data_IF_771196268931
#
_entry.id   IF_771196268931
#
_cell.length_a   1.000
_cell.length_b   1.000
_cell.length_c   1.000
_cell.angle_alpha   90.00
_cell.angle_beta   90.00
_cell.angle_gamma   90.00
#
_symmetry.space_group_name_H-M   'P 1'
#
loop_
_entity.id
_entity.type
_entity.pdbx_description
1 polymer ?
#
# COMPACT_ATOMS: atom_id res chain seq x y z
N UNK A 1 -37.76 -7.79 15.78
CA UNK A 1 -36.90 -8.51 14.84
C UNK A 1 -35.88 -7.13 14.24
N UNK A 2 -34.66 -7.54 14.24
CA UNK A 2 -33.90 -6.33 13.76
C UNK A 2 -33.65 -6.11 12.50
N UNK A 3 -34.07 -5.14 11.72
CA UNK A 3 -33.91 -5.27 10.19
C UNK A 3 -32.17 -4.70 10.18
N UNK A 4 -31.74 -5.69 9.63
CA UNK A 4 -29.96 -5.58 9.25
C UNK A 4 -29.76 -4.93 7.83
N UNK A 5 -29.15 -3.91 7.49
CA UNK A 5 -28.67 -3.59 6.01
C UNK A 5 -27.27 -4.02 5.58
N UNK A 6 -27.65 -5.11 5.03
CA UNK A 6 -26.40 -5.86 4.26
C UNK A 6 -25.72 -4.47 4.00
N UNK A 7 -24.25 -3.77 3.59
CA UNK A 7 -23.84 -2.72 2.53
C UNK A 7 -22.91 -3.94 2.25
N UNK A 8 -22.59 -3.82 0.41
CA UNK A 8 -21.87 -4.25 -0.22
C UNK A 8 -20.26 -3.68 0.41
N UNK A 9 -19.17 -4.53 0.46
CA UNK A 9 -18.40 -4.22 0.50
C UNK A 9 -17.43 -3.60 -0.47
N UNK A 10 -17.59 -2.52 -0.18
CA UNK A 10 -16.78 -1.11 -1.09
C UNK A 10 -15.59 -2.03 -1.25
N UNK A 11 -15.28 -2.10 -2.58
CA UNK A 11 -13.79 -2.63 -2.74
C UNK A 11 -12.86 -1.32 -2.47
N UNK A 12 -11.90 -1.42 -2.07
CA UNK A 12 -11.03 -0.60 -1.82
C UNK A 12 -10.19 -0.02 -3.36
N UNK A 13 -10.08 1.19 -3.67
CA UNK A 13 -9.42 2.04 -4.45
C UNK A 13 -7.83 2.17 -4.78
N UNK A 14 -7.07 1.55 -5.55
CA UNK A 14 -5.81 1.02 -5.34
C UNK A 14 -5.28 2.56 -6.39
N UNK A 15 -5.02 3.45 -5.52
CA UNK A 15 -3.99 4.61 -6.26
C UNK A 15 -3.06 4.32 -7.22
N UNK A 16 -2.26 3.54 -6.39
CA UNK A 16 -0.57 2.85 -7.69
C UNK A 16 -0.41 2.27 -6.53
N UNK A 17 0.86 1.82 -7.35
CA UNK A 17 2.00 0.62 -6.14
C UNK A 17 3.17 1.36 -6.20
N UNK A 18 3.96 1.26 -5.42
CA UNK A 18 5.41 1.72 -5.63
C UNK A 18 6.61 0.46 -5.24
N UNK A 19 7.41 -0.17 -6.13
CA UNK A 19 8.66 -0.82 -6.23
C UNK A 19 9.19 -0.50 -4.87
N UNK A 20 9.74 -1.52 -4.24
CA UNK A 20 10.81 -0.78 -3.19
C UNK A 20 12.26 -1.27 -3.41
N UNK A 21 13.47 -1.24 -2.61
CA UNK A 21 14.60 -1.37 -2.58
C UNK A 21 14.99 -2.62 -2.79
N UNK A 22 15.92 -3.58 -3.33
CA UNK A 22 16.51 -4.60 -2.92
C UNK A 22 16.57 -4.92 -1.10
N UNK A 23 17.47 -3.74 -0.73
CA UNK A 23 17.31 -4.04 1.03
C UNK A 23 16.30 -4.00 1.70
N UNK A 24 15.44 -2.94 1.09
CA UNK A 24 14.19 -3.21 2.48
C UNK A 24 12.91 -4.30 1.77
N UNK A 25 13.41 -4.91 0.45
CA UNK A 25 12.65 -6.21 0.59
C UNK A 25 13.08 -7.49 1.60
N UNK A 26 14.45 -7.60 1.14
CA UNK A 26 15.26 -8.19 2.51
C UNK A 26 15.07 -8.52 3.20
N UNK A 27 15.12 -6.98 4.09
CA UNK A 27 14.43 -6.71 5.14
C UNK A 27 13.08 -6.77 5.71
N UNK A 28 12.25 -7.00 4.60
CA UNK A 28 10.85 -6.89 4.91
C UNK A 28 11.28 -8.76 5.38
N UNK A 29 11.53 -9.67 4.72
CA UNK A 29 11.22 -10.93 5.17
C UNK A 29 11.99 -11.62 6.61
N UNK A 30 12.63 -10.67 6.72
CA UNK A 30 13.77 -11.01 7.99
C UNK A 30 12.61 -10.26 9.49
N UNK A 31 11.86 -9.07 9.41
CA UNK A 31 11.08 -9.14 10.43
C UNK A 31 10.21 -9.58 10.50
N UNK A 32 9.68 -10.05 11.74
CA UNK A 32 8.78 -10.40 12.28
C UNK A 32 7.31 -9.42 12.21
N UNK A 33 7.98 -8.34 12.95
CA UNK A 33 6.79 -7.53 13.56
C UNK A 33 6.43 -6.15 12.12
N UNK A 34 5.42 -6.80 11.43
CA UNK A 34 4.87 -6.61 10.09
C UNK A 34 4.08 -5.41 10.21
N UNK A 35 3.38 -4.79 11.54
CA UNK A 35 2.83 -3.68 12.06
C UNK A 35 3.92 -2.27 12.36
N UNK A 36 4.82 -2.50 12.90
CA UNK A 36 6.07 -2.30 12.97
C UNK A 36 6.63 -1.77 11.45
N UNK A 37 6.94 -2.54 10.72
CA UNK A 37 7.32 -2.51 9.46
C UNK A 37 6.50 -1.27 8.43
N UNK A 38 5.26 -1.65 8.58
CA UNK A 38 4.33 -0.52 7.49
C UNK A 38 4.31 1.01 8.54
N UNK A 39 4.20 0.63 10.06
CA UNK A 39 4.81 2.32 10.32
C UNK A 39 5.88 2.89 9.88
N UNK A 40 7.14 2.28 10.15
CA UNK A 40 8.30 2.94 9.91
C UNK A 40 8.20 3.02 7.99
N UNK A 41 7.51 2.16 7.06
CA UNK A 41 7.06 2.51 5.87
C UNK A 41 6.39 4.03 5.62
N UNK A 42 5.29 4.28 6.28
CA UNK A 42 4.40 5.45 6.49
C UNK A 42 4.86 6.44 6.98
N UNK A 43 5.68 6.21 7.73
CA UNK A 43 6.37 7.62 8.34
C UNK A 43 7.32 8.27 6.82
N UNK A 44 8.29 6.91 6.84
CA UNK A 44 9.56 7.50 5.99
C UNK A 44 8.85 7.94 4.63
N UNK A 45 8.05 7.55 3.96
CA UNK A 45 7.60 8.37 2.55
C UNK A 45 6.30 9.65 2.54
N UNK A 46 6.48 9.51 3.87
CA UNK A 46 5.45 10.66 4.09
C UNK A 46 4.04 10.13 3.91
N UNK A 47 3.43 9.28 4.32
CA UNK A 47 2.12 8.76 4.41
C UNK A 47 0.94 8.73 5.39
N UNK A 48 -0.13 9.40 4.90
CA UNK A 48 -1.17 9.62 6.31
C UNK A 48 -1.32 7.92 6.81
N UNK A 49 -0.86 8.21 8.78
CA UNK A 49 -1.13 7.21 9.31
C UNK A 49 -2.36 6.21 9.09
N UNK A 50 -3.17 6.32 8.44
CA UNK A 50 -4.83 6.15 8.60
C UNK A 50 -4.77 5.22 7.24
N UNK A 51 -3.85 5.84 6.24
CA UNK A 51 -4.10 5.44 4.99
C UNK A 51 -4.12 3.71 4.58
N UNK A 52 -4.80 3.04 4.13
CA UNK A 52 -4.43 1.59 3.66
C UNK A 52 -3.48 1.48 2.68
N UNK A 53 -2.71 0.13 3.31
CA UNK A 53 -1.07 -0.06 2.54
C UNK A 53 -1.59 -1.34 2.53
N UNK A 54 -1.28 -2.01 1.42
CA UNK A 54 -1.03 -3.54 1.12
C UNK A 54 0.25 -4.26 0.50
N UNK A 55 1.25 -4.81 1.11
CA UNK A 55 2.33 -5.40 0.72
C UNK A 55 2.09 -6.94 -0.02
N UNK A 56 2.55 -6.52 -1.06
CA UNK A 56 2.50 -7.76 -2.34
C UNK A 56 3.93 -7.72 -3.08
N UNK A 57 4.16 -9.30 -3.11
CA UNK A 57 5.13 -10.08 -3.39
C UNK A 57 4.99 -9.91 -4.82
N UNK A 58 5.77 -9.55 -6.54
CA UNK A 58 5.73 -9.54 -7.55
C UNK A 58 6.83 -9.91 -7.90
N UNK A 59 6.81 -10.09 -9.54
CA UNK A 59 8.00 -10.88 -10.21
C UNK A 59 7.99 -9.56 -11.68
N UNK A 60 9.32 -9.10 -11.84
CA UNK A 60 9.49 -8.09 -13.12
C UNK A 60 9.17 -8.75 -14.02
N UNK A 61 9.58 -8.21 -15.46
CA UNK A 61 8.85 -8.77 -16.50
C UNK A 61 10.58 -9.52 -16.89
N UNK A 62 11.73 -9.57 -15.99
CA UNK A 62 13.15 -10.18 -16.25
C UNK A 62 12.89 -11.51 -15.43
N UNK A 63 12.01 -11.58 -14.22
CA UNK A 63 11.66 -12.68 -13.58
C UNK A 63 12.30 -12.77 -12.13
N UNK A 64 12.77 -11.40 -11.51
CA UNK A 64 13.24 -11.19 -10.47
C UNK A 64 12.23 -10.77 -9.91
N UNK A 65 12.08 -11.51 -8.34
CA UNK A 65 11.15 -11.09 -7.16
C UNK A 65 11.15 -10.03 -6.53
N UNK A 66 10.06 -9.07 -6.36
CA UNK A 66 10.29 -7.82 -6.15
C UNK A 66 9.43 -7.74 -4.73
N UNK A 67 9.36 -6.70 -4.24
CA UNK A 67 8.28 -6.01 -3.42
C UNK A 67 7.28 -5.12 -2.96
N UNK A 68 6.22 -4.87 -3.76
CA UNK A 68 5.37 -3.56 -4.28
C UNK A 68 4.72 -3.12 -2.65
N UNK A 69 4.35 -2.28 -2.55
CA UNK A 69 3.62 -1.02 -1.73
C UNK A 69 2.70 -0.66 -2.46
N UNK A 70 1.58 -1.00 -1.81
CA UNK A 70 0.34 -0.89 -3.16
C UNK A 70 -0.41 0.36 -1.97
N UNK A 71 -0.90 1.59 -2.38
CA UNK A 71 -1.67 2.76 -1.63
C UNK A 71 -2.48 2.31 -2.36
N UNK A 72 -3.86 2.91 -1.36
CA UNK A 72 -4.94 2.41 -1.46
C UNK A 72 -5.42 4.24 -1.16
N UNK A 73 -6.56 4.50 -1.95
CA UNK A 73 -7.67 5.74 -1.34
C UNK A 73 -8.02 5.76 0.07
N UNK A 74 -8.55 4.27 0.39
CA UNK A 74 -9.32 4.23 1.62
C UNK A 74 -8.43 4.72 2.64
N UNK A 75 -8.73 4.75 4.00
CA UNK A 75 -8.70 4.94 5.21
C UNK A 75 -9.34 4.12 6.08
N UNK A 76 -8.31 4.01 7.05
CA UNK A 76 -8.38 3.17 8.44
C UNK A 76 -8.99 3.55 9.45
N UNK A 77 -10.09 3.64 10.28
CA UNK A 77 -10.04 3.68 11.41
C UNK A 77 -9.41 2.25 12.28
N UNK A 78 -8.97 2.48 13.25
CA UNK A 78 -8.25 1.44 14.74
C UNK A 78 -9.96 0.22 14.41
N UNK A 79 -10.96 0.38 14.39
CA UNK A 79 -11.95 -0.44 14.48
C UNK A 79 -12.16 -1.09 13.03
N UNK A 80 -11.75 -1.20 12.02
CA UNK A 80 -12.61 -1.65 10.60
C UNK A 80 -11.35 -2.56 10.10
N UNK A 81 -10.34 -2.86 11.07
CA UNK A 81 -9.05 -4.03 10.17
C UNK A 81 -9.08 -5.12 9.86
N UNK A 82 -10.27 -5.73 10.35
CA UNK A 82 -10.82 -6.95 9.89
C UNK A 82 -11.45 -6.93 8.71
N UNK A 83 -11.74 -5.78 8.30
CA UNK A 83 -13.15 -5.56 6.50
C UNK A 83 -11.67 -6.28 5.26
N UNK A 84 -10.63 -6.20 5.82
CA UNK A 84 -9.58 -5.54 4.02
C UNK A 84 -8.85 -6.42 3.60
N UNK A 85 -9.20 -7.61 4.12
CA UNK A 85 -8.04 -8.81 3.20
C UNK A 85 -8.44 -8.59 1.96
N UNK A 86 -8.17 -7.67 1.21
CA UNK A 86 -7.99 -7.54 -0.39
C UNK A 86 -7.00 -8.48 -0.82
N UNK A 87 -7.35 -9.14 -1.33
CA UNK A 87 -6.24 -9.83 -2.73
C UNK A 87 -6.32 -9.17 -3.75
N UNK A 88 -4.90 -8.97 -4.48
CA UNK A 88 -4.44 -8.09 -5.41
C UNK A 88 -4.32 -9.67 -6.71
N UNK A 89 -5.54 -9.50 -7.50
CA UNK A 89 -5.46 -10.46 -8.76
C UNK A 89 -4.83 -10.03 -9.64
N UNK A 90 -4.79 -8.95 -10.08
CA UNK A 90 -4.56 -8.25 -11.63
C UNK A 90 -3.68 -7.17 -11.23
N UNK A 91 -2.95 -6.52 -11.42
CA UNK A 91 -1.71 -5.22 -11.65
C UNK A 91 -2.12 -4.55 -12.61
N UNK A 92 -3.32 -3.52 -13.36
CA UNK A 92 -3.75 -2.83 -14.18
C UNK A 92 -3.46 -1.48 -13.51
N UNK A 93 -2.82 -1.13 -12.47
CA UNK A 93 -2.36 -0.03 -11.87
C UNK A 93 -0.81 0.39 -12.51
N UNK A 94 -0.77 1.95 -11.97
CA UNK A 94 0.82 2.08 -12.33
C UNK A 94 1.43 1.91 -10.88
N UNK A 95 2.62 1.43 -11.25
CA UNK A 95 4.03 1.26 -10.36
C UNK A 95 4.71 1.92 -10.88
N UNK A 96 5.47 2.62 -9.37
CA UNK A 96 6.53 4.03 -9.58
C UNK A 96 7.66 3.25 -8.89
N UNK A 97 9.00 3.94 -9.60
CA UNK A 97 9.78 3.24 -8.93
C UNK A 97 10.73 4.25 -8.51
N UNK A 98 10.94 5.10 -7.32
CA UNK A 98 11.66 6.52 -6.88
C UNK A 98 12.71 6.48 -6.66
N UNK A 99 13.62 7.55 -6.88
CA UNK A 99 15.22 7.73 -6.32
C UNK A 99 15.19 7.95 -4.85
N UNK A 100 15.31 6.50 -4.63
CA UNK A 100 15.41 6.51 -2.53
C UNK A 100 16.88 7.46 -2.33
N UNK A 101 17.71 7.66 -2.61
CA UNK A 101 18.48 8.92 -2.53
C UNK A 101 17.87 10.31 -2.30
N UNK A 102 16.67 10.71 -2.77
CA UNK A 102 15.71 12.04 -2.53
C UNK A 102 14.25 11.51 -1.51
N UNK A 103 14.07 12.90 -0.87
CA UNK A 103 12.99 12.95 -0.16
C UNK A 103 11.33 12.32 -1.08
N UNK A 104 10.95 11.17 -0.46
CA UNK A 104 9.51 10.81 -1.43
C UNK A 104 8.74 10.93 -0.44
N UNK A 105 7.36 11.92 -0.97
CA UNK A 105 6.31 12.24 -0.45
C UNK A 105 4.97 12.04 -0.86
N UNK A 106 4.63 10.27 -0.36
CA UNK A 106 3.53 9.84 -1.38
C UNK A 106 1.94 11.02 -1.52
N UNK A 107 1.94 11.30 0.12
CA UNK A 107 0.15 12.35 -0.28
C UNK A 107 0.70 13.79 -1.02
N UNK A 108 1.76 14.10 -1.17
CA UNK A 108 1.55 15.19 -2.30
C UNK A 108 1.75 14.96 -3.32
N UNK A 109 2.40 13.27 -4.07
CA UNK A 109 2.40 13.10 -5.29
C UNK A 109 0.45 12.34 -5.54
N UNK A 110 0.02 12.21 -4.46
CA UNK A 110 -1.59 12.09 -4.49
C UNK A 110 -2.22 12.94 -4.75
N UNK A 111 -1.88 14.17 -4.16
CA UNK A 111 -2.87 15.46 -4.15
C UNK A 111 -2.37 16.00 -5.79
N UNK A 112 -1.14 15.57 -6.39
CA UNK A 112 -0.89 16.12 -8.00
C UNK A 112 -1.35 15.30 -8.84
N UNK A 113 -1.49 14.36 -8.54
CA UNK A 113 -2.54 13.51 -9.67
C UNK A 113 -4.17 13.62 -9.20
N UNK A 114 -5.00 14.32 -8.48
CA UNK A 114 -6.31 14.54 -8.36
C UNK A 114 -6.74 15.79 -9.17
N UNK A 115 -5.42 16.66 -9.51
CA UNK A 115 -5.61 18.02 -9.85
C UNK A 115 -5.87 18.22 -11.12
N UNK A 116 -5.14 16.94 -12.15
CA UNK A 116 -5.35 16.33 -13.49
C UNK A 116 -6.31 16.13 -13.95
#
# INVERSE_FOLDING_TARGET
MAVIKFQKKEEPEILFGIKLPEIVKNLYYEIKNRDRFLAVLKETFNINEDRYLKIVNARDLKGNDTLIVVIFDNFYSKRNVARYDYEIEEFDFKIYEFDYNLEVNVEKIIEQNHKN
#
